data_IF_815618277114
#
_entry.id   IF_815618277114
#
_cell.length_a   1.000
_cell.length_b   1.000
_cell.length_c   1.000
_cell.angle_alpha   90.00
_cell.angle_beta   90.00
_cell.angle_gamma   90.00
#
_symmetry.space_group_name_H-M   'P 1'
#
loop_
_entity.id
_entity.type
_entity.pdbx_description
1 polymer ?
#
# COMPACT_ATOMS: atom_id res chain seq x y z
N UNK A 1 81.73 -11.38 38.17
CA UNK A 1 80.83 -10.30 38.27
C UNK A 1 80.38 -9.73 37.37
N UNK A 2 78.97 -10.69 36.47
CA UNK A 2 78.10 -9.71 35.23
C UNK A 2 76.78 -10.81 35.72
N UNK A 3 75.53 -10.11 35.51
CA UNK A 3 74.30 -10.12 36.15
C UNK A 3 73.18 -11.28 35.55
N UNK A 4 72.58 -12.19 36.04
CA UNK A 4 71.72 -12.55 35.67
C UNK A 4 70.01 -11.70 35.60
N UNK A 5 69.64 -12.12 34.21
CA UNK A 5 68.60 -11.48 33.26
C UNK A 5 67.29 -12.07 34.47
N UNK A 6 66.51 -10.97 34.72
CA UNK A 6 65.06 -11.42 35.09
C UNK A 6 64.36 -11.64 33.87
N UNK A 7 63.72 -12.51 33.58
CA UNK A 7 62.16 -13.04 32.82
C UNK A 7 61.31 -12.81 33.55
N UNK A 8 60.54 -11.59 33.00
CA UNK A 8 58.95 -11.53 33.27
C UNK A 8 58.15 -12.12 32.52
N UNK A 9 57.33 -13.20 33.21
CA UNK A 9 56.25 -14.35 32.11
C UNK A 9 54.96 -12.93 32.45
N UNK A 10 54.44 -12.67 31.22
CA UNK A 10 53.51 -12.35 31.15
C UNK A 10 52.33 -13.32 30.93
N UNK A 11 51.45 -12.99 32.37
CA UNK A 11 50.10 -13.60 32.31
C UNK A 11 48.99 -13.44 31.84
N UNK A 12 48.55 -13.90 30.21
CA UNK A 12 47.55 -13.98 29.06
C UNK A 12 46.33 -13.91 30.29
N UNK A 13 45.59 -13.06 30.69
CA UNK A 13 44.22 -13.81 31.39
C UNK A 13 43.55 -13.73 30.30
N UNK A 14 43.11 -15.20 29.86
CA UNK A 14 41.98 -15.70 28.74
C UNK A 14 40.22 -15.25 29.35
N UNK A 15 40.12 -13.89 28.88
CA UNK A 15 38.84 -13.46 29.39
C UNK A 15 37.99 -14.51 28.41
N UNK A 16 36.89 -15.34 28.90
CA UNK A 16 35.95 -16.38 28.63
C UNK A 16 34.92 -15.02 28.08
N UNK A 17 34.73 -14.72 26.38
CA UNK A 17 33.40 -13.94 26.04
C UNK A 17 32.28 -14.66 26.20
N UNK A 18 31.73 -15.24 26.89
CA UNK A 18 30.20 -15.60 27.00
C UNK A 18 29.70 -14.82 25.37
N UNK A 19 29.11 -16.18 25.09
CA UNK A 19 28.49 -15.99 23.58
C UNK A 19 27.24 -15.28 23.72
N UNK A 20 27.25 -14.22 22.78
CA UNK A 20 26.55 -12.67 22.74
C UNK A 20 24.46 -14.05 22.44
N UNK A 21 23.37 -13.61 23.24
CA UNK A 21 22.57 -14.57 22.94
C UNK A 21 21.95 -14.31 21.67
N UNK A 22 21.63 -15.20 21.08
CA UNK A 22 20.80 -14.78 19.56
C UNK A 22 19.65 -14.12 20.17
N UNK A 23 19.38 -12.75 19.81
CA UNK A 23 18.41 -12.65 20.10
C UNK A 23 17.37 -12.83 19.24
N UNK A 24 16.49 -13.33 19.88
CA UNK A 24 15.32 -13.70 19.47
C UNK A 24 14.66 -13.29 18.13
N UNK A 25 14.39 -13.59 17.03
CA UNK A 25 13.90 -12.84 15.54
C UNK A 25 12.79 -12.07 16.20
N UNK A 26 12.39 -11.01 16.12
CA UNK A 26 10.87 -10.23 16.73
C UNK A 26 10.08 -11.04 15.93
N UNK A 27 10.07 -11.07 14.25
CA UNK A 27 9.04 -11.66 13.33
C UNK A 27 8.82 -12.99 13.52
N UNK A 28 9.52 -13.90 14.24
CA UNK A 28 9.43 -15.06 14.10
C UNK A 28 8.12 -16.06 14.27
N UNK A 29 7.56 -14.76 15.51
CA UNK A 29 5.95 -14.81 15.96
C UNK A 29 4.84 -14.90 14.93
N UNK A 30 5.29 -14.42 13.45
CA UNK A 30 4.22 -14.55 12.63
C UNK A 30 4.81 -15.47 11.75
N UNK A 31 5.48 -16.48 11.95
CA UNK A 31 5.40 -17.59 10.68
C UNK A 31 3.84 -18.27 10.54
N UNK A 32 3.55 -18.48 9.49
CA UNK A 32 2.41 -18.68 8.72
C UNK A 32 2.35 -20.33 8.99
N UNK A 33 1.83 -20.50 10.08
CA UNK A 33 0.91 -22.01 10.73
C UNK A 33 -0.56 -22.16 10.57
N UNK A 34 -1.08 -23.24 10.39
CA UNK A 34 -2.39 -23.36 10.05
C UNK A 34 -2.38 -24.62 11.07
N UNK A 35 -2.81 -25.20 12.30
CA UNK A 35 -3.63 -26.23 12.65
C UNK A 35 -5.10 -26.25 12.71
N UNK A 36 -5.77 -24.97 12.38
CA UNK A 36 -7.59 -25.70 11.96
C UNK A 36 -8.16 -24.10 10.96
N UNK A 37 -9.46 -24.31 10.15
CA UNK A 37 -9.51 -23.10 9.47
C UNK A 37 -10.90 -22.96 9.69
N UNK A 38 -11.21 -23.10 11.24
CA UNK A 38 -11.89 -22.89 12.21
C UNK A 38 -12.38 -21.23 12.35
N UNK A 39 -11.55 -20.40 11.76
CA UNK A 39 -12.02 -18.64 11.66
C UNK A 39 -11.62 -18.24 10.35
N UNK A 40 -12.73 -17.36 10.09
CA UNK A 40 -12.69 -16.51 8.77
C UNK A 40 -12.84 -14.90 9.21
N UNK A 41 -12.42 -13.64 9.00
CA UNK A 41 -12.44 -12.53 8.86
C UNK A 41 -13.33 -11.66 8.48
N UNK A 42 -14.38 -11.06 8.40
CA UNK A 42 -15.65 -10.63 7.48
C UNK A 42 -14.75 -9.08 7.15
N UNK A 43 -14.05 -9.26 5.88
CA UNK A 43 -13.56 -8.19 5.52
C UNK A 43 -14.95 -7.61 4.49
N UNK A 44 -16.34 -7.55 4.81
CA UNK A 44 -17.13 -7.35 3.75
C UNK A 44 -17.53 -5.65 4.50
N UNK A 45 -16.98 -4.74 5.72
CA UNK A 45 -16.92 -3.84 5.40
C UNK A 45 -15.56 -2.70 4.77
N UNK A 46 -14.91 -3.43 4.94
CA UNK A 46 -13.82 -2.91 3.89
C UNK A 46 -13.99 -2.87 2.61
N UNK A 47 -14.10 -4.06 2.08
CA UNK A 47 -15.02 -4.11 0.72
C UNK A 47 -16.36 -3.07 0.35
N UNK A 48 -16.76 -3.13 1.31
CA UNK A 48 -17.73 -1.48 1.18
C UNK A 48 -17.13 -0.66 1.19
N UNK A 49 -16.06 -0.17 2.10
CA UNK A 49 -15.34 1.40 1.81
C UNK A 49 -14.71 1.42 0.27
N UNK A 50 -14.05 0.65 0.65
CA UNK A 50 -12.86 -0.15 -0.89
C UNK A 50 -13.57 -0.06 -2.49
N UNK A 51 -14.93 -0.23 -2.54
CA UNK A 51 -15.76 -0.42 -3.92
C UNK A 51 -15.70 1.15 -3.97
N UNK A 52 -16.24 2.23 -2.96
CA UNK A 52 -16.71 3.37 -2.89
C UNK A 52 -15.13 4.42 -2.94
N UNK A 53 -14.40 4.37 -2.37
CA UNK A 53 -13.14 5.05 -2.35
C UNK A 53 -11.90 4.97 -3.69
N UNK A 54 -11.90 3.85 -4.26
CA UNK A 54 -11.54 3.18 -5.26
C UNK A 54 -11.65 3.95 -6.66
N UNK A 55 -11.50 4.65 -7.13
CA UNK A 55 -11.31 5.28 -8.62
C UNK A 55 -10.76 4.04 -9.38
N UNK A 56 -11.45 3.20 -10.39
CA UNK A 56 -11.40 2.16 -11.02
C UNK A 56 -11.30 3.05 -12.71
N UNK A 57 -9.48 2.78 -13.00
CA UNK A 57 -8.89 3.17 -14.24
C UNK A 57 -9.12 2.66 -15.71
N UNK A 58 -9.40 1.37 -15.37
CA UNK A 58 -8.75 0.46 -16.39
C UNK A 58 -7.84 -0.09 -16.49
N UNK A 59 -7.66 -1.06 -17.64
CA UNK A 59 -6.38 -1.53 -18.18
C UNK A 59 -5.81 -0.72 -19.06
N UNK A 60 -4.54 -0.55 -18.80
CA UNK A 60 -3.91 0.48 -19.60
C UNK A 60 -3.52 0.01 -21.21
N UNK A 61 -3.79 1.30 -21.63
CA UNK A 61 -3.69 1.29 -23.07
C UNK A 61 -2.01 0.95 -23.96
N UNK A 62 -1.56 1.13 -22.72
CA UNK A 62 -0.01 1.53 -22.96
C UNK A 62 0.52 3.08 -23.59
N UNK A 63 -0.33 3.83 -23.83
CA UNK A 63 0.11 4.95 -24.16
C UNK A 63 0.63 6.35 -23.05
N UNK A 64 1.73 6.73 -22.75
CA UNK A 64 2.15 7.57 -21.67
C UNK A 64 1.14 8.69 -21.77
N UNK A 65 0.92 9.34 -20.53
CA UNK A 65 0.23 10.55 -20.56
C UNK A 65 1.13 11.69 -21.34
N UNK A 66 0.82 12.92 -22.14
CA UNK A 66 1.33 13.69 -22.61
C UNK A 66 1.48 14.71 -21.38
N UNK A 67 2.78 15.41 -21.46
CA UNK A 67 2.78 16.36 -20.07
C UNK A 67 2.17 17.31 -20.68
N UNK A 68 0.91 17.59 -19.42
CA UNK A 68 0.48 18.97 -19.04
C UNK A 68 1.08 19.93 -19.30
N UNK A 69 0.70 20.92 -20.29
CA UNK A 69 1.11 22.25 -20.94
C UNK A 69 1.47 22.20 -22.84
N UNK A 70 1.82 20.71 -23.06
CA UNK A 70 1.84 20.61 -24.78
C UNK A 70 0.91 21.17 -25.33
N UNK A 71 -0.30 20.66 -24.83
CA UNK A 71 -1.49 21.57 -25.46
C UNK A 71 -2.49 22.54 -25.09
N UNK A 72 -1.74 23.21 -24.02
CA UNK A 72 -1.66 24.72 -23.48
C UNK A 72 -1.13 25.52 -24.07
N UNK A 73 0.03 25.67 -25.12
CA UNK A 73 0.46 27.07 -25.04
C UNK A 73 -0.13 27.97 -26.26
N UNK A 74 -1.71 27.12 -26.47
CA UNK A 74 -2.40 28.04 -27.06
C UNK A 74 -3.04 28.91 -26.78
N UNK A 75 -3.69 28.36 -25.10
CA UNK A 75 -4.58 29.57 -24.15
C UNK A 75 -3.82 30.07 -23.26
N UNK A 76 -3.74 31.54 -23.47
CA UNK A 76 -3.07 32.42 -22.56
C UNK A 76 -3.31 32.03 -20.88
N UNK A 77 -4.05 31.12 -20.69
CA UNK A 77 -3.77 30.81 -19.05
C UNK A 77 -3.07 29.36 -18.66
N UNK A 78 -1.67 30.09 -18.14
CA UNK A 78 -0.53 28.66 -17.34
C UNK A 78 -1.08 28.01 -16.49
N UNK A 79 -2.53 27.14 -16.05
CA UNK A 79 -3.24 26.93 -14.87
C UNK A 79 -2.99 25.42 -15.41
N UNK A 80 -1.87 24.82 -15.05
CA UNK A 80 -1.95 22.71 -14.92
C UNK A 80 -2.59 22.57 -13.72
N UNK A 81 -3.46 21.66 -13.65
CA UNK A 81 -4.10 21.22 -12.47
C UNK A 81 -4.18 19.54 -13.12
N UNK A 82 -3.29 18.89 -11.58
CA UNK A 82 -2.98 17.38 -12.01
C UNK A 82 -1.68 17.06 -12.24
N UNK A 83 -1.63 16.24 -11.99
CA UNK A 83 -0.42 15.34 -11.94
C UNK A 83 0.16 15.48 -13.22
N UNK A 84 2.07 15.89 -13.08
CA UNK A 84 2.75 15.92 -14.59
C UNK A 84 3.35 14.39 -14.79
N UNK A 85 2.74 13.49 -14.30
CA UNK A 85 3.41 11.66 -14.47
C UNK A 85 2.83 11.47 -15.73
N UNK A 86 3.71 10.50 -16.08
CA UNK A 86 3.91 9.82 -17.39
C UNK A 86 2.50 8.64 -17.25
N UNK A 87 2.31 8.18 -15.74
CA UNK A 87 1.59 6.60 -15.47
C UNK A 87 0.12 7.60 -15.30
N UNK A 88 -0.17 8.72 -15.09
CA UNK A 88 -1.16 9.29 -14.34
C UNK A 88 -2.67 8.60 -14.57
N UNK A 89 -2.58 8.18 -15.87
CA UNK A 89 -3.88 7.09 -16.61
C UNK A 89 -3.83 5.93 -16.12
N UNK A 90 -2.91 5.01 -15.58
CA UNK A 90 -2.73 4.31 -15.23
C UNK A 90 -2.91 3.42 -13.58
N UNK A 91 -3.62 1.78 -13.52
CA UNK A 91 -3.75 1.99 -11.95
C UNK A 91 -5.13 1.92 -11.66
N UNK A 92 -5.25 1.85 -10.55
CA UNK A 92 -6.69 2.32 -9.80
C UNK A 92 -6.26 3.07 -8.52
N UNK A 93 -7.05 4.46 -8.67
CA UNK A 93 -6.59 5.50 -7.31
C UNK A 93 -7.67 5.94 -6.26
N UNK A 94 -7.33 6.41 -5.10
CA UNK A 94 -7.72 6.62 -4.06
C UNK A 94 -8.63 8.11 -4.30
N UNK A 95 -9.97 8.54 -3.92
CA UNK A 95 -10.53 9.46 -3.86
C UNK A 95 -9.94 10.26 -2.73
N UNK A 96 -8.95 10.65 -2.05
CA UNK A 96 -8.59 11.10 -0.69
C UNK A 96 -9.11 12.26 -0.72
N UNK A 97 -9.46 13.49 -1.45
CA UNK A 97 -10.14 14.92 -1.53
C UNK A 97 -11.46 14.74 -1.32
N UNK A 98 -12.27 13.07 -1.31
CA UNK A 98 -13.47 13.17 -0.94
C UNK A 98 -13.55 12.81 0.52
N UNK A 99 -12.71 12.36 1.34
CA UNK A 99 -12.24 12.07 2.67
C UNK A 99 -12.65 13.33 3.92
N UNK A 100 -13.60 13.29 4.44
CA UNK A 100 -13.73 14.21 5.36
C UNK A 100 -13.38 13.07 6.78
N UNK A 101 -13.31 14.07 8.30
CA UNK A 101 -13.40 13.25 9.17
C UNK A 101 -13.80 11.96 10.09
N UNK A 102 -15.13 11.99 9.01
CA UNK A 102 -15.70 10.57 9.59
C UNK A 102 -14.87 9.35 8.77
N UNK A 103 -14.87 9.61 7.94
CA UNK A 103 -14.27 8.81 6.65
C UNK A 103 -12.82 8.31 6.95
N UNK A 104 -12.07 9.20 7.37
CA UNK A 104 -10.78 8.79 8.03
C UNK A 104 -11.11 7.87 9.47
N UNK A 105 -12.19 8.62 10.77
CA UNK A 105 -12.24 8.11 11.67
C UNK A 105 -12.49 6.16 11.18
N UNK A 106 -13.22 6.25 10.43
CA UNK A 106 -13.60 4.76 10.00
C UNK A 106 -12.63 3.84 9.34
N UNK A 107 -11.46 4.40 8.89
CA UNK A 107 -10.41 3.62 8.36
C UNK A 107 -9.72 3.81 9.48
N UNK A 108 -9.91 4.30 10.50
CA UNK A 108 -8.12 4.23 11.58
C UNK A 108 -9.22 3.03 12.53
N UNK A 109 -9.99 3.16 12.73
CA UNK A 109 -11.43 2.16 13.62
C UNK A 109 -11.16 0.97 12.69
N UNK A 110 -11.60 0.51 11.55
CA UNK A 110 -11.08 -0.71 10.77
C UNK A 110 -9.90 -1.10 10.76
N UNK A 111 -8.36 -0.65 10.92
CA UNK A 111 -6.79 -0.74 11.24
C UNK A 111 -7.01 -1.18 12.19
N UNK A 112 -7.55 -0.45 13.48
CA UNK A 112 -7.66 -1.03 14.92
C UNK A 112 -8.60 -2.40 15.10
N UNK A 113 -9.21 -2.78 14.54
CA UNK A 113 -10.08 -3.32 14.76
C UNK A 113 -9.22 -4.85 14.01
N UNK A 114 -8.94 -5.06 12.97
CA UNK A 114 -7.85 -5.67 12.38
C UNK A 114 -6.83 -6.54 13.60
N UNK A 115 -5.88 -5.01 14.16
CA UNK A 115 -5.21 -5.23 15.04
C UNK A 115 -5.53 -5.91 16.14
N UNK A 116 -6.36 -5.63 16.69
CA UNK A 116 -7.26 -6.62 18.36
C UNK A 116 -7.64 -7.56 17.55
N UNK A 117 -8.33 -8.33 17.03
CA UNK A 117 -8.85 -9.29 15.97
C UNK A 117 -7.39 -10.32 16.55
N UNK A 118 -6.34 -9.85 15.83
CA UNK A 118 -5.24 -10.67 15.53
C UNK A 118 -4.50 -11.29 17.05
N UNK A 119 -4.94 -9.93 18.19
CA UNK A 119 -4.31 -9.70 19.26
C UNK A 119 -5.20 -10.90 19.86
N UNK A 120 -6.38 -10.87 19.48
CA UNK A 120 -7.16 -12.32 20.61
C UNK A 120 -6.97 -13.40 20.34
N UNK A 121 -6.97 -14.13 18.72
CA UNK A 121 -7.40 -15.09 18.05
C UNK A 121 -5.93 -15.45 17.57
N UNK A 122 -5.66 -16.92 18.32
CA UNK A 122 -4.38 -17.70 17.65
C UNK A 122 -4.47 -17.27 15.95
N UNK A 123 -3.16 -17.66 15.13
CA UNK A 123 -2.96 -17.71 14.17
C UNK A 123 -3.07 -18.29 13.17
N UNK A 124 -2.93 -19.76 14.07
CA UNK A 124 -3.15 -20.80 13.99
C UNK A 124 -4.50 -21.59 13.70
N UNK A 125 -5.49 -20.93 13.81
CA UNK A 125 -7.01 -20.78 13.45
C UNK A 125 -7.45 -20.84 12.27
N UNK A 126 -6.77 -19.41 11.82
CA UNK A 126 -7.29 -19.03 10.58
C UNK A 126 -6.17 -20.19 9.35
N UNK A 127 -6.56 -20.17 7.74
CA UNK A 127 -5.96 -20.69 7.28
C UNK A 127 -4.43 -19.84 6.60
N UNK A 128 -3.84 -20.27 5.90
CA UNK A 128 -2.19 -19.47 5.36
C UNK A 128 -2.95 -18.37 4.20
N UNK A 129 -4.15 -18.62 3.66
CA UNK A 129 -4.76 -17.63 2.88
C UNK A 129 -5.45 -16.20 3.22
N UNK A 130 -6.14 -16.91 4.78
CA UNK A 130 -6.58 -16.12 5.43
C UNK A 130 -5.76 -14.83 6.17
N UNK A 131 -4.30 -15.86 6.17
CA UNK A 131 -3.62 -14.94 7.34
C UNK A 131 -2.32 -13.53 6.27
N UNK A 132 -2.93 -14.18 4.95
CA UNK A 132 -2.00 -13.64 4.01
C UNK A 132 -3.52 -12.32 3.91
N UNK A 133 -4.57 -12.86 2.98
CA UNK A 133 -4.89 -11.62 3.43
C UNK A 133 -5.49 -10.36 4.54
N UNK A 134 -5.55 -11.32 5.63
CA UNK A 134 -5.36 -10.21 7.04
C UNK A 134 -3.54 -8.97 6.74
N UNK A 135 -2.56 -9.48 6.13
CA UNK A 135 -1.57 -8.48 6.04
C UNK A 135 -1.86 -7.85 5.07
N UNK A 136 -2.01 -8.17 4.19
CA UNK A 136 -2.51 -7.35 3.36
C UNK A 136 -3.30 -6.25 3.16
N UNK A 137 -4.30 -6.46 3.70
CA UNK A 137 -5.86 -5.91 4.11
C UNK A 137 -4.94 -4.34 5.43
N UNK A 138 -4.28 -5.16 6.49
CA UNK A 138 -4.06 -4.45 7.54
C UNK A 138 -2.93 -3.21 6.51
N UNK A 139 -1.75 -3.90 6.06
CA UNK A 139 -0.72 -3.22 5.49
C UNK A 139 -1.69 -2.06 4.43
N UNK A 140 -2.36 -2.13 3.60
CA UNK A 140 -3.42 -1.26 2.82
C UNK A 140 -3.69 -0.08 3.25
N UNK A 141 -4.85 -0.94 4.58
CA UNK A 141 -5.38 0.16 5.30
C UNK A 141 -4.33 1.14 6.23
N UNK A 142 -3.58 1.07 6.99
CA UNK A 142 -2.46 2.07 7.25
C UNK A 142 -1.80 2.72 6.16
N UNK A 143 -1.42 2.31 4.82
CA UNK A 143 -1.17 3.26 4.60
C UNK A 143 -1.87 4.28 3.81
N UNK A 144 -3.44 4.00 3.53
CA UNK A 144 -4.61 4.72 3.36
C UNK A 144 -4.97 5.65 4.71
N UNK A 145 -4.98 5.49 5.75
CA UNK A 145 -5.01 6.15 7.07
C UNK A 145 -4.54 7.02 7.08
N UNK A 146 -2.91 6.88 6.93
CA UNK A 146 -1.74 7.84 6.95
C UNK A 146 -1.76 8.68 5.64
N UNK A 147 -2.08 8.37 4.55
CA UNK A 147 -1.93 9.39 3.62
C UNK A 147 -3.06 10.28 3.63
N UNK A 148 -4.46 9.84 4.04
CA UNK A 148 -6.11 10.44 4.37
C UNK A 148 -5.22 11.98 5.29
N UNK A 149 -4.70 11.37 6.80
CA UNK A 149 -3.98 12.42 7.54
C UNK A 149 -3.08 13.49 7.58
N UNK A 150 -2.58 12.81 5.89
CA UNK A 150 -1.54 14.05 5.41
C UNK A 150 -2.47 14.40 4.18
N UNK A 151 -3.55 14.58 3.83
CA UNK A 151 -4.22 15.27 2.71
C UNK A 151 -3.99 16.66 2.98
N UNK A 152 -4.01 17.28 1.94
CA UNK A 152 -3.40 17.10 0.31
C UNK A 152 -1.65 16.66 0.82
N UNK A 153 -1.22 15.48 -0.01
CA UNK A 153 0.09 15.21 0.15
C UNK A 153 0.47 15.24 -1.38
N UNK A 154 1.33 15.55 -1.85
CA UNK A 154 2.08 15.08 -3.55
C UNK A 154 2.48 13.89 -3.15
N UNK A 155 3.60 13.15 -2.44
CA UNK A 155 4.24 12.27 -2.28
C UNK A 155 4.30 11.42 -1.00
N UNK A 156 3.49 10.22 -1.14
CA UNK A 156 3.14 9.93 0.32
C UNK A 156 4.82 8.99 1.03
N UNK A 157 5.45 8.69 0.58
CA UNK A 157 6.78 8.61 0.95
C UNK A 157 7.81 9.38 1.71
N UNK A 158 7.38 10.52 1.50
CA UNK A 158 7.81 11.51 2.32
C UNK A 158 6.91 12.20 3.43
N UNK A 159 5.57 11.47 3.90
CA UNK A 159 5.03 11.66 5.36
C UNK A 159 6.09 11.57 5.79
N UNK A 160 6.12 12.28 6.77
CA UNK A 160 7.11 12.15 8.22
C UNK A 160 6.11 12.09 9.70
N UNK A 161 6.56 10.97 10.13
CA UNK A 161 5.47 10.39 11.71
C UNK A 161 6.84 11.16 12.46
N UNK A 162 6.09 12.47 13.35
CA UNK A 162 6.91 13.57 13.69
C UNK A 162 7.37 12.97 15.04
N UNK A 163 6.62 12.01 16.47
CA UNK A 163 6.72 11.65 16.96
C UNK A 163 8.30 10.58 17.12
N UNK A 164 8.23 10.05 16.18
CA UNK A 164 9.47 8.84 15.41
C UNK A 164 10.60 9.57 14.82
N UNK A 165 10.22 10.85 14.29
CA UNK A 165 11.67 11.22 13.18
C UNK A 165 11.75 10.05 12.28
N UNK A 166 10.52 9.41 11.77
CA UNK A 166 10.88 8.50 10.83
C UNK A 166 9.54 8.92 9.51
N UNK A 167 10.07 8.44 8.38
CA UNK A 167 9.34 8.47 7.06
C UNK A 167 8.13 7.26 7.42
N UNK A 168 7.33 7.50 6.45
CA UNK A 168 5.66 6.93 6.34
C UNK A 168 5.80 5.05 6.17
N UNK A 169 6.70 4.61 5.44
CA UNK A 169 7.00 3.37 5.66
C UNK A 169 8.05 2.89 6.54
N UNK A 170 8.88 3.36 7.19
CA UNK A 170 9.97 3.27 8.04
C UNK A 170 9.75 3.50 9.69
N UNK A 171 8.14 3.89 9.74
CA UNK A 171 7.77 4.24 11.47
C UNK A 171 7.00 2.93 12.18
N UNK A 172 6.80 2.72 13.09
CA UNK A 172 5.89 1.87 13.56
C UNK A 172 4.98 2.32 13.99
N UNK A 173 3.37 1.89 13.37
CA UNK A 173 2.28 2.26 12.64
C UNK A 173 1.21 1.14 13.46
N UNK A 174 1.74 0.06 13.35
CA UNK A 174 0.70 -0.85 14.42
C UNK A 174 1.34 -1.64 15.62
N UNK A 175 0.66 -2.50 16.07
CA UNK A 175 1.29 -3.42 17.16
C UNK A 175 0.39 -4.55 16.46
N UNK A 176 0.79 -6.12 16.98
CA UNK A 176 0.05 -7.21 16.36
C UNK A 176 1.30 -7.95 17.22
N UNK A 177 0.33 -8.99 18.14
CA UNK A 177 1.34 -10.02 19.43
C UNK A 177 2.52 -8.82 20.53
N UNK A 178 1.96 -7.98 20.50
CA UNK A 178 3.23 -7.18 21.40
C UNK A 178 4.17 -6.60 20.34
N UNK A 179 4.41 -7.03 19.42
CA UNK A 179 5.46 -6.78 18.28
C UNK A 179 5.03 -5.01 17.69
N UNK A 180 5.94 -4.49 17.97
CA UNK A 180 5.51 -2.79 16.99
C UNK A 180 6.30 -3.02 15.20
N UNK A 181 5.65 -2.80 14.79
CA UNK A 181 5.69 -3.03 12.69
C UNK A 181 5.47 -1.53 12.36
N UNK A 182 6.67 -1.15 11.20
CA UNK A 182 6.20 -1.15 10.41
C UNK A 182 6.04 -1.12 9.05
N UNK A 183 5.22 -0.36 8.09
CA UNK A 183 4.94 -1.45 6.41
C UNK A 183 6.09 -1.72 5.89
N UNK A 184 7.17 -1.19 6.51
CA UNK A 184 8.25 -2.29 5.68
C UNK A 184 8.63 -3.10 6.04
N UNK A 185 8.57 -3.99 7.76
CA UNK A 185 8.59 -4.53 8.34
C UNK A 185 7.41 -5.97 7.78
N UNK A 186 5.90 -5.25 7.66
CA UNK A 186 5.04 -6.32 7.28
C UNK A 186 5.22 -6.44 5.46
N UNK A 187 5.80 -6.04 4.83
CA UNK A 187 6.48 -5.98 3.62
C UNK A 187 7.93 -6.91 3.59
N UNK A 188 8.59 -6.83 4.11
CA UNK A 188 10.10 -7.50 3.92
C UNK A 188 10.09 -8.58 5.08
N UNK A 189 10.00 -8.09 6.21
CA UNK A 189 10.24 -9.13 7.33
C UNK A 189 8.96 -10.35 7.69
N UNK A 190 7.93 -9.77 6.90
CA UNK A 190 6.95 -10.85 7.38
C UNK A 190 6.78 -11.60 6.39
N UNK A 191 5.52 -10.30 5.21
CA UNK A 191 5.00 -11.49 3.57
C UNK A 191 5.99 -11.78 3.13
N UNK A 192 7.25 -10.71 2.96
CA UNK A 192 8.07 -11.45 1.46
C UNK A 192 8.94 -12.43 2.16
N UNK A 193 9.36 -12.53 3.42
CA UNK A 193 9.84 -13.42 4.45
C UNK A 193 9.10 -14.88 4.16
N UNK A 194 7.69 -14.96 4.60
CA UNK A 194 7.12 -16.32 4.56
C UNK A 194 6.37 -16.94 3.35
N UNK A 195 5.89 -15.89 2.11
CA UNK A 195 4.72 -16.48 1.27
C UNK A 195 5.80 -15.70 0.03
N UNK A 196 6.34 -17.68 0.34
CA UNK A 196 7.31 -17.57 -1.41
C UNK A 196 6.75 -17.01 -2.53
N UNK A 197 5.41 -17.08 -2.95
CA UNK A 197 5.12 -16.72 -4.10
C UNK A 197 5.14 -15.03 -4.43
N UNK A 198 5.60 -14.78 -5.48
CA UNK A 198 6.24 -13.45 -6.18
C UNK A 198 5.10 -12.46 -5.93
N UNK A 199 3.66 -13.17 -6.41
CA UNK A 199 2.18 -12.46 -6.55
C UNK A 199 1.66 -12.11 -5.41
N UNK A 200 2.36 -11.64 -4.28
CA UNK A 200 2.02 -11.03 -2.87
C UNK A 200 2.49 -9.34 -3.74
N UNK A 201 3.26 -9.42 -4.20
CA UNK A 201 3.63 -7.95 -4.43
C UNK A 201 3.02 -7.32 -4.98
N UNK A 202 1.83 -8.15 -5.47
CA UNK A 202 0.58 -7.04 -5.82
C UNK A 202 -0.21 -7.21 -5.38
N UNK A 203 -0.26 -7.38 -3.81
CA UNK A 203 -1.05 -6.86 -2.94
C UNK A 203 -0.94 -5.76 -1.88
N UNK A 204 0.55 -5.84 -2.02
CA UNK A 204 1.07 -4.16 -1.36
C UNK A 204 1.22 -2.86 -2.11
N UNK A 205 0.04 -1.89 -1.56
CA UNK A 205 0.03 -0.87 -2.26
C UNK A 205 0.65 0.68 -1.33
N UNK A 206 1.71 1.11 -2.20
CA UNK A 206 2.37 2.10 -1.74
C UNK A 206 1.49 3.51 -1.75
N UNK A 207 0.68 3.71 -2.09
CA UNK A 207 -0.14 5.17 -2.32
C UNK A 207 0.51 5.84 -3.47
N UNK A 208 1.41 5.05 -4.41
CA UNK A 208 2.51 6.21 -5.04
C UNK A 208 1.86 5.81 -6.26
N UNK A 209 2.02 6.50 -7.77
CA UNK A 209 1.01 6.29 -8.76
C UNK A 209 2.29 5.29 -9.24
N UNK A 210 3.67 4.83 -9.09
CA UNK A 210 4.56 4.26 -9.66
C UNK A 210 4.24 2.98 -9.10
N UNK A 211 3.48 2.69 -7.99
CA UNK A 211 3.56 1.81 -7.32
C UNK A 211 2.18 0.28 -8.27
N UNK A 212 1.91 -0.35 -7.25
CA UNK A 212 0.99 -1.29 -7.61
C UNK A 212 -0.27 -0.50 -7.65
N UNK A 213 -1.57 -1.07 -8.43
CA UNK A 213 -2.91 -0.70 -8.33
C UNK A 213 -3.58 -1.18 -6.79
N UNK A 214 -4.83 -0.37 -6.31
CA UNK A 214 -5.17 -0.97 -5.24
C UNK A 214 -6.27 -1.39 -6.06
N UNK A 215 -7.14 -2.89 -4.94
CA UNK A 215 -7.77 -3.58 -5.56
C UNK A 215 -9.27 -2.48 -4.48
N UNK A 216 -10.74 -2.86 -6.00
CA UNK A 216 -11.74 -2.43 -5.21
C UNK A 216 -12.56 -2.89 -3.98
N UNK A 217 -11.77 -4.26 -3.81
CA UNK A 217 -12.41 -4.62 -2.68
C UNK A 217 -11.01 -5.25 -1.64
N UNK A 218 -11.53 -5.48 -0.65
CA UNK A 218 -10.69 -6.09 0.30
C UNK A 218 -10.40 -7.79 0.31
N UNK A 219 -9.31 -8.32 0.16
CA UNK A 219 -8.61 -9.44 0.12
C UNK A 219 -9.26 -10.25 1.09
N UNK A 220 -9.45 -11.53 0.59
CA UNK A 220 -10.11 -12.54 1.35
C UNK A 220 -9.83 -13.69 0.99
N UNK A 221 -9.25 -14.52 2.47
CA UNK A 221 -8.75 -15.89 2.32
C UNK A 221 -9.11 -17.05 1.17
N UNK A 222 -10.55 -16.80 1.26
CA UNK A 222 -10.97 -17.79 0.25
C UNK A 222 -10.58 -17.45 -1.33
N UNK A 223 -10.04 -15.87 -1.92
CA UNK A 223 -9.62 -15.93 -3.36
C UNK A 223 -8.59 -14.04 -2.98
N UNK A 224 -7.96 -14.45 -1.96
CA UNK A 224 -6.50 -13.88 -1.84
C UNK A 224 -5.72 -14.06 -3.22
N UNK A 225 -5.33 -15.03 -3.65
CA UNK A 225 -4.75 -15.91 -4.85
C UNK A 225 -5.54 -15.42 -6.17
N UNK A 226 -6.31 -15.84 -6.62
CA UNK A 226 -6.99 -14.99 -7.48
C UNK A 226 -6.73 -13.41 -7.74
N UNK A 227 -7.05 -12.46 -6.80
CA UNK A 227 -7.04 -11.21 -6.20
C UNK A 227 -5.63 -10.82 -6.81
N UNK A 228 -4.51 -10.91 -6.13
CA UNK A 228 -3.49 -10.74 -6.07
C UNK A 228 -3.31 -11.47 -7.95
N UNK A 229 -3.28 -12.16 -8.54
CA UNK A 229 -3.09 -12.70 -9.97
C UNK A 229 -3.82 -11.21 -10.79
N UNK A 230 -5.07 -11.60 -10.44
CA UNK A 230 -5.64 -9.69 -11.16
C UNK A 230 -4.65 -8.26 -11.14
N UNK A 231 -4.64 -8.32 -9.98
CA UNK A 231 -3.51 -7.41 -9.82
C UNK A 231 -2.58 -7.45 -10.30
N UNK A 232 -1.96 -8.43 -10.49
CA UNK A 232 -0.53 -8.72 -11.19
C UNK A 232 -0.51 -8.72 -12.81
N UNK A 233 -1.67 -9.21 -13.33
CA UNK A 233 -2.29 -9.13 -14.98
C UNK A 233 -2.22 -7.55 -15.03
N UNK A 234 -2.80 -6.34 -14.26
CA UNK A 234 -3.21 -5.28 -14.42
C UNK A 234 -1.72 -4.45 -14.25
N UNK A 235 -1.21 -4.79 -13.67
CA UNK A 235 0.64 -4.25 -12.89
C UNK A 235 1.58 -4.50 -13.84
N UNK A 236 2.01 -5.91 -14.33
CA UNK A 236 2.70 -6.08 -15.48
C UNK A 236 2.35 -5.86 -17.17
N UNK A 237 1.29 -5.84 -17.19
CA UNK A 237 0.75 -4.89 -18.35
C UNK A 237 0.65 -3.41 -18.56
N UNK A 238 0.80 -2.76 -17.58
CA UNK A 238 1.19 -1.18 -17.96
C UNK A 238 2.10 -1.06 -17.92
N UNK A 239 2.68 0.91 -18.22
CA UNK A 239 3.66 1.44 -18.14
C UNK A 239 4.73 1.51 -16.77
N UNK A 240 3.73 1.21 -15.47
CA UNK A 240 4.47 1.12 -14.22
C UNK A 240 5.04 -0.48 -14.31
N UNK A 241 4.63 -1.25 -14.72
CA UNK A 241 5.03 -2.68 -14.59
C UNK A 241 6.10 -3.25 -15.43
N UNK A 242 5.65 -3.11 -17.17
CA UNK A 242 6.78 -3.44 -18.10
C UNK A 242 6.73 -2.06 -19.14
N UNK A 243 7.75 -1.61 -19.63
CA UNK A 243 7.51 -0.34 -20.32
C UNK A 243 8.55 -0.24 -21.48
N UNK A 244 8.46 -0.13 -22.73
CA UNK A 244 9.23 -0.01 -23.29
C UNK A 244 9.92 1.39 -23.85
N UNK A 245 10.77 2.10 -23.49
CA UNK A 245 11.21 3.38 -23.20
C UNK A 245 12.77 3.28 -24.93
N UNK A 246 12.82 4.21 -26.15
CA UNK A 246 13.38 3.96 -26.66
C UNK A 246 14.26 2.69 -27.17
N UNK A 247 12.96 1.60 -27.70
CA UNK A 247 12.90 0.66 -28.20
C UNK A 247 14.01 -0.21 -27.14
N UNK A 248 14.20 -0.08 -25.85
CA UNK A 248 14.65 -1.13 -24.89
C UNK A 248 13.32 -1.13 -23.68
N UNK A 249 13.35 -2.54 -23.33
CA UNK A 249 12.79 -2.72 -22.05
C UNK A 249 13.06 -2.15 -20.95
N UNK A 250 12.20 -1.89 -20.06
CA UNK A 250 12.25 -0.87 -18.85
C UNK A 250 11.58 -1.70 -17.59
N UNK A 251 11.60 -2.23 -16.36
CA UNK A 251 10.71 -2.95 -15.63
C UNK A 251 10.55 -1.41 -14.29
N UNK A 252 9.69 -2.24 -13.40
CA UNK A 252 9.51 -1.59 -12.27
C UNK A 252 10.53 -1.40 -11.20
N UNK A 253 10.42 -0.40 -10.11
CA UNK A 253 11.93 -0.39 -9.20
C UNK A 253 11.04 -1.45 -8.46
N UNK A 254 9.77 -2.19 -8.58
CA UNK A 254 9.00 -3.15 -7.37
C UNK A 254 9.95 -4.19 -7.80
N UNK A 255 10.22 -4.66 -8.93
CA UNK A 255 11.28 -6.19 -9.21
C UNK A 255 12.29 -6.06 -8.85
N UNK A 256 12.95 -5.07 -8.83
CA UNK A 256 14.07 -4.51 -8.11
C UNK A 256 14.39 -4.87 -6.42
N UNK A 257 13.65 -4.16 -5.70
CA UNK A 257 13.42 -4.62 -4.64
C UNK A 257 12.69 -5.79 -4.02
N UNK A 258 12.23 -6.70 -5.02
CA UNK A 258 11.59 -7.87 -4.88
C UNK A 258 12.63 -9.04 -4.78
N UNK A 259 13.71 -8.71 -5.54
CA UNK A 259 14.62 -9.63 -6.08
C UNK A 259 15.67 -10.32 -4.94
N UNK A 260 15.68 -10.25 -4.12
CA UNK A 260 15.97 -10.68 -2.70
C UNK A 260 15.45 -12.39 -2.75
N UNK A 261 14.00 -11.74 -2.54
CA UNK A 261 13.43 -12.89 -2.09
C UNK A 261 12.70 -13.84 -2.87
N UNK A 262 12.04 -13.34 -4.39
CA UNK A 262 11.80 -13.74 -5.30
C UNK A 262 12.32 -14.22 -6.55
N UNK A 263 13.68 -13.59 -6.89
CA UNK A 263 14.42 -13.30 -8.49
C UNK A 263 15.66 -13.53 -8.34
N UNK A 264 15.94 -14.52 -7.60
CA UNK A 264 17.51 -15.12 -6.71
C UNK A 264 18.42 -15.01 -8.36
N UNK A 265 17.83 -15.98 -9.15
CA UNK A 265 18.54 -16.64 -10.78
C UNK A 265 17.82 -15.13 -11.55
N UNK A 266 18.97 -14.51 -11.41
CA UNK A 266 17.89 -13.10 -11.91
C UNK A 266 19.12 -12.80 -13.47
N UNK A 267 18.73 -12.77 -14.90
CA UNK A 267 17.30 -12.35 -14.65
C UNK A 267 16.26 -13.40 -15.25
N UNK A 268 16.49 -14.50 -15.33
CA UNK A 268 15.26 -15.78 -15.71
C UNK A 268 14.55 -15.73 -14.73
N UNK A 269 14.24 -15.65 -13.39
CA UNK A 269 12.99 -15.46 -12.23
C UNK A 269 12.00 -14.81 -12.87
N UNK A 270 12.61 -13.55 -13.37
CA UNK A 270 11.31 -12.75 -13.87
C UNK A 270 11.00 -12.50 -14.52
N UNK A 271 11.62 -12.96 -16.25
CA UNK A 271 11.26 -13.33 -17.21
C UNK A 271 10.28 -14.54 -17.09
N UNK A 272 10.33 -15.56 -16.70
CA UNK A 272 9.63 -16.58 -16.28
C UNK A 272 8.19 -15.93 -15.09
N UNK A 273 8.48 -14.95 -14.48
CA UNK A 273 7.16 -14.50 -13.95
C UNK A 273 6.57 -13.47 -14.73
N UNK A 274 7.36 -12.73 -15.26
CA UNK A 274 6.00 -11.46 -16.32
C UNK A 274 5.75 -12.08 -16.78
N UNK A 275 6.57 -13.09 -17.62
CA UNK A 275 5.87 -14.41 -19.10
C UNK A 275 4.09 -14.92 -18.33
N UNK A 276 3.88 -15.36 -16.89
CA UNK A 276 2.94 -15.80 -16.25
C UNK A 276 1.52 -14.48 -16.76
N UNK A 277 1.84 -13.45 -16.64
CA UNK A 277 0.93 -12.42 -16.62
C UNK A 277 0.41 -11.29 -17.86
N UNK A 278 2.13 -11.49 -18.79
CA UNK A 278 1.80 -10.67 -20.49
C UNK A 278 0.82 -10.90 -21.29
N UNK A 279 -0.11 -9.67 -21.32
CA UNK A 279 -0.46 -9.60 -23.04
C UNK A 279 0.17 -10.04 -23.75
N UNK A 280 0.09 -10.28 -25.10
CA UNK A 280 0.39 -10.12 -26.31
C UNK A 280 1.87 -8.61 -26.71
N UNK A 281 1.27 -7.55 -26.26
CA UNK A 281 1.92 -6.52 -26.10
C UNK A 281 3.08 -6.66 -25.40
N UNK A 282 3.01 -6.82 -24.06
CA UNK A 282 3.80 -6.84 -22.99
C UNK A 282 4.95 -8.08 -23.09
N UNK A 283 4.58 -9.27 -23.72
CA UNK A 283 4.63 -10.41 -24.35
C UNK A 283 5.89 -9.99 -25.51
N UNK A 284 6.05 -9.28 -26.48
CA UNK A 284 6.66 -8.91 -27.25
C UNK A 284 8.15 -7.67 -26.57
N UNK A 285 7.60 -6.98 -26.03
CA UNK A 285 9.10 -6.56 -24.91
C UNK A 285 9.67 -7.05 -24.16
N UNK A 286 9.07 -8.21 -23.14
CA UNK A 286 9.76 -9.33 -22.67
C UNK A 286 10.46 -10.25 -23.65
N UNK A 287 10.18 -10.36 -24.83
CA UNK A 287 11.06 -10.88 -26.09
C UNK A 287 12.31 -10.44 -26.06
N UNK A 288 12.50 -8.91 -25.56
CA UNK A 288 13.74 -8.84 -25.88
C UNK A 288 14.84 -9.22 -25.08
N UNK A 289 14.31 -9.80 -24.13
CA UNK A 289 15.12 -10.60 -23.02
C UNK A 289 16.38 -9.44 -22.31
N UNK A 290 16.69 -8.40 -22.69
CA UNK A 290 18.16 -7.62 -21.59
C UNK A 290 18.80 -8.53 -20.68
N UNK A 291 20.15 -9.07 -20.67
CA UNK A 291 20.90 -9.39 -19.76
C UNK A 291 21.12 -8.61 -18.50
N UNK A 292 20.82 -7.59 -18.58
CA UNK A 292 20.33 -6.29 -17.57
C UNK A 292 19.12 -5.70 -17.97
N UNK A 293 17.88 -6.26 -17.50
CA UNK A 293 16.95 -5.17 -17.18
C UNK A 293 16.67 -4.11 -16.43
N UNK A 294 16.89 -3.00 -16.76
CA UNK A 294 16.75 -1.63 -15.65
C UNK A 294 15.61 -0.88 -15.27
N UNK A 295 15.32 -0.66 -14.30
CA UNK A 295 14.38 0.22 -13.43
C UNK A 295 13.85 1.40 -14.59
N UNK A 296 12.22 1.64 -14.79
CA UNK A 296 11.84 2.81 -15.20
C UNK A 296 12.08 3.43 -14.01
N UNK A 297 11.64 4.84 -13.97
CA UNK A 297 11.65 6.28 -13.39
C UNK A 297 10.50 5.73 -12.59
N UNK A 298 10.70 5.42 -10.85
CA UNK A 298 9.62 4.74 -10.34
C UNK A 298 8.55 6.42 -9.76
N UNK A 299 8.05 6.89 -10.04
CA UNK A 299 6.88 7.63 -9.71
C UNK A 299 6.46 7.75 -8.72
N UNK A 300 6.75 8.99 -7.77
CA UNK A 300 6.57 9.27 -6.20
C UNK A 300 5.16 9.77 -5.87
N UNK A 301 4.51 10.78 -7.23
CA UNK A 301 3.54 11.29 -6.75
C UNK A 301 2.51 10.22 -6.24
N UNK A 302 1.25 10.93 -5.27
CA UNK A 302 0.33 10.44 -5.03
C UNK A 302 -0.80 9.63 -5.78
N UNK A 303 -1.40 8.69 -5.60
CA UNK A 303 -1.80 7.55 -6.19
C UNK A 303 -3.85 8.28 -6.11
N UNK A 304 -3.84 9.56 -6.05
CA UNK A 304 -4.60 10.62 -5.74
C UNK A 304 -5.45 10.96 -7.15
N UNK A 305 -6.45 10.82 -7.45
CA UNK A 305 -7.30 11.58 -8.68
C UNK A 305 -7.07 12.94 -8.88
N UNK A 306 -6.62 13.47 -7.90
CA UNK A 306 -6.14 14.90 -7.69
C UNK A 306 -4.46 15.48 -7.69
N UNK A 307 -3.82 13.85 -7.28
CA UNK A 307 -2.43 13.77 -6.96
C UNK A 307 -2.10 14.18 -5.91
N UNK A 308 -2.87 14.98 -5.15
CA UNK A 308 -2.90 15.52 -3.87
C UNK A 308 -2.12 17.08 -4.42
N UNK A 309 -2.62 17.77 -5.44
CA UNK A 309 -2.62 18.96 -5.86
C UNK A 309 -3.56 19.45 -5.62
N UNK A 310 -3.88 20.73 -5.15
CA UNK A 310 -4.13 21.94 -4.54
C UNK A 310 -3.73 23.19 -5.36
N UNK A 311 -4.79 23.43 -6.80
CA UNK A 311 -3.70 23.79 -8.03
C UNK A 311 -2.63 25.30 -7.81
N UNK A 312 -1.90 24.95 -8.41
CA UNK A 312 -1.05 24.99 -8.78
C UNK A 312 -1.01 26.62 -9.69
N UNK A 313 -1.28 28.13 -8.94
CA UNK A 313 -0.79 29.68 -10.02
C UNK A 313 0.29 29.52 -10.04
N UNK A 314 1.02 29.53 -11.69
CA UNK A 314 2.12 29.81 -11.75
C UNK A 314 2.03 31.77 -11.46
N UNK A 315 1.72 32.32 -10.70
CA UNK A 315 1.68 33.71 -10.87
C UNK A 315 2.61 34.23 -9.06
N UNK A 316 3.45 34.88 -9.60
CA UNK A 316 4.38 35.58 -8.63
C UNK A 316 3.38 36.06 -7.55
N UNK A 317 3.50 36.20 -6.42
CA UNK A 317 2.80 36.97 -5.13
C UNK A 317 2.22 38.43 -5.40
N UNK A 318 0.72 38.07 -6.28
CA UNK A 318 -0.10 39.20 -5.43
C UNK A 318 -1.45 38.69 -5.25
N UNK A 319 -1.14 39.05 -4.30
CA UNK A 319 -2.14 38.98 -3.15
C UNK A 319 -3.98 38.77 -4.01
N UNK A 320 -4.01 39.61 -5.16
CA UNK A 320 -5.29 39.72 -6.01
C UNK A 320 -5.52 38.19 -6.58
N UNK A 321 -4.67 37.44 -7.00
CA UNK A 321 -4.40 36.07 -7.67
C UNK A 321 -5.14 34.99 -6.26
N UNK A 322 -4.79 35.19 -5.13
CA UNK A 322 -4.98 34.67 -3.75
C UNK A 322 -6.78 35.41 -3.11
N UNK A 323 -6.88 36.28 -3.70
CA UNK A 323 -8.25 36.79 -2.99
C UNK A 323 -9.12 36.03 -4.49
N UNK A 324 -8.93 35.95 -5.62
CA UNK A 324 -9.63 35.54 -6.82
C UNK A 324 -9.24 34.10 -6.59
N UNK A 325 -8.85 33.38 -5.30
CA UNK A 325 -8.93 32.20 -5.39
C UNK A 325 -10.08 31.16 -4.40
N UNK A 326 -9.99 32.46 -3.47
CA UNK A 326 -11.37 32.28 -2.43
C UNK A 326 -12.53 32.20 -3.61
N UNK A 327 -13.07 33.11 -4.31
CA UNK A 327 -13.97 32.99 -5.15
C UNK A 327 -13.86 31.70 -6.39
N UNK A 328 -12.83 30.84 -6.44
CA UNK A 328 -13.31 29.80 -7.05
C UNK A 328 -13.98 28.78 -6.63
N UNK A 329 -15.10 28.61 -5.64
CA UNK A 329 -15.52 27.58 -5.23
C UNK A 329 -16.78 27.09 -6.30
N UNK A 330 -17.74 27.78 -6.76
CA UNK A 330 -18.30 27.51 -7.59
C UNK A 330 -17.54 27.43 -9.35
N UNK A 331 -16.11 28.30 -9.68
CA UNK A 331 -15.59 28.10 -10.78
C UNK A 331 -15.26 26.53 -10.78
N UNK A 332 -14.25 26.10 -9.49
CA UNK A 332 -13.66 24.76 -9.25
C UNK A 332 -13.99 23.87 -9.80
N UNK A 333 -15.73 24.03 -9.71
CA UNK A 333 -16.57 22.64 -11.21
C UNK A 333 -16.69 22.52 -12.13
N UNK A 334 -16.38 24.14 -12.48
CA UNK A 334 -16.43 23.68 -14.02
C UNK A 334 -14.50 23.75 -14.65
N UNK A 335 -13.49 24.04 -13.76
CA UNK A 335 -12.03 23.47 -13.78
C UNK A 335 -11.64 22.10 -13.78
N UNK A 336 -12.70 21.53 -13.78
CA UNK A 336 -12.16 19.82 -13.67
C UNK A 336 -12.01 19.24 -15.06
N UNK A 337 -12.08 19.87 -16.11
CA UNK A 337 -11.58 19.52 -17.37
C UNK A 337 -10.23 18.98 -17.46
N UNK A 338 -9.40 19.20 -16.66
CA UNK A 338 -8.11 19.68 -16.34
C UNK A 338 -6.99 18.45 -15.86
N UNK A 339 -7.85 17.29 -15.40
CA UNK A 339 -7.25 16.20 -14.81
C UNK A 339 -7.67 14.72 -15.65
N UNK A 340 -7.71 13.95 -14.32
CA UNK A 340 -8.30 12.89 -14.15
C UNK A 340 -10.02 13.24 -14.28
N UNK A 341 -10.39 14.12 -13.53
CA UNK A 341 -11.44 14.81 -13.47
C UNK A 341 -12.49 15.12 -14.22
N UNK A 342 -11.77 15.18 -15.39
CA UNK A 342 -12.34 15.83 -17.10
C UNK A 342 -13.17 14.00 -17.58
N UNK A 343 -12.82 13.44 -16.95
CA UNK A 343 -13.45 12.00 -17.29
C UNK A 343 -13.95 11.25 -16.06
N UNK A 344 -14.26 12.14 -15.18
CA UNK A 344 -15.08 11.39 -13.98
C UNK A 344 -16.60 11.84 -14.62
N UNK A 345 -17.81 10.86 -15.00
CA UNK A 345 -18.99 11.02 -14.73
C UNK A 345 -19.84 11.36 -13.66
N UNK A 346 -20.47 12.64 -13.85
CA UNK A 346 -21.43 12.80 -12.21
C UNK A 346 -22.05 11.53 -12.00
N UNK A 347 -22.20 10.57 -12.10
CA UNK A 347 -22.46 9.50 -11.40
C UNK A 347 -21.43 8.68 -10.50
N UNK A 348 -20.22 9.04 -10.61
CA UNK A 348 -18.97 8.94 -9.92
C UNK A 348 -18.90 10.34 -8.27
N UNK A 349 -18.97 11.21 -8.91
CA UNK A 349 -19.36 12.25 -7.88
C UNK A 349 -20.68 11.82 -7.44
N UNK A 350 -21.92 11.68 -7.76
CA UNK A 350 -22.84 11.17 -6.72
C UNK A 350 -23.23 9.88 -6.65
N UNK A 351 -22.02 8.82 -6.43
CA UNK A 351 -21.44 7.51 -5.94
C UNK A 351 -20.95 7.88 -4.36
N UNK A 352 -20.12 9.33 -4.22
CA UNK A 352 -19.17 9.76 -2.94
C UNK A 352 -19.61 9.69 -2.32
N UNK A 353 -21.14 10.81 -2.89
CA UNK A 353 -21.99 11.67 -2.04
C UNK A 353 -23.10 10.89 -1.60
N UNK A 354 -23.46 9.38 -2.13
CA UNK A 354 -24.62 8.64 -1.37
C UNK A 354 -23.87 8.07 -0.19
N UNK A 355 -22.93 7.84 -0.06
CA UNK A 355 -21.84 6.95 1.07
C UNK A 355 -22.47 7.11 2.48
N UNK A 356 -22.39 8.53 2.40
CA UNK A 356 -22.16 8.96 3.70
C UNK A 356 -23.34 8.44 4.32
N UNK A 357 -25.06 8.74 4.06
CA UNK A 357 -25.69 8.28 4.34
C UNK A 357 -26.03 6.42 4.90
N UNK A 358 -25.52 6.06 4.54
CA UNK A 358 -25.36 4.54 5.10
C UNK A 358 -23.99 3.95 5.69
N UNK A 359 -23.30 5.02 6.38
CA UNK A 359 -22.17 4.51 7.25
C UNK A 359 -22.77 3.98 8.82
N UNK A 360 -23.85 4.84 8.91
CA UNK A 360 -24.65 4.49 10.45
C UNK A 360 -24.90 3.03 11.03
N UNK A 361 -24.57 1.78 10.49
CA UNK A 361 -25.29 0.71 10.74
C UNK A 361 -24.06 -0.49 11.10
N UNK A 362 -22.90 -0.13 10.84
CA UNK A 362 -21.38 -0.76 11.44
C UNK A 362 -20.05 -0.23 11.22
N UNK A 363 -20.12 0.79 12.57
CA UNK A 363 -18.75 1.61 12.59
C UNK A 363 -17.88 0.86 13.18
N UNK A 364 -16.29 0.71 12.40
CA UNK A 364 -15.40 -0.08 13.18
C UNK A 364 -14.86 -1.30 13.50
N UNK A 365 -16.23 -2.05 13.28
CA UNK A 365 -16.11 -3.47 14.32
C UNK A 365 -15.56 -4.62 13.18
N UNK A 366 -14.65 -5.13 12.97
CA UNK A 366 -14.39 -6.48 12.39
C UNK A 366 -14.54 -7.59 13.44
N UNK A 367 -15.49 -8.20 12.34
CA UNK A 367 -16.14 -9.56 12.72
C UNK A 367 -15.57 -10.91 12.32
N UNK A 368 -15.38 -11.66 13.41
CA UNK A 368 -14.73 -13.42 12.81
C UNK A 368 -16.15 -14.54 12.92
N UNK A 369 -15.50 -14.81 11.83
CA UNK A 369 -17.13 -15.62 11.13
C UNK A 369 -16.29 -17.13 11.29
N UNK A 370 -17.12 -18.23 12.22
CA UNK A 370 -16.54 -19.45 12.53
C UNK A 370 -17.06 -20.14 10.59
N UNK A 371 -16.24 -20.92 10.32
CA UNK A 371 -16.70 -21.80 9.41
C UNK A 371 -17.23 -23.06 9.57
N UNK A 372 -18.04 -23.22 8.65
CA UNK A 372 -19.04 -24.01 9.23
C UNK A 372 -18.38 -25.35 8.81
N UNK A 373 -18.26 -26.12 10.01
CA UNK A 373 -17.26 -27.70 9.89
C UNK A 373 -18.43 -28.77 9.41
N UNK A 374 -18.60 -29.67 8.50
CA UNK A 374 -19.21 -30.44 8.37
C UNK A 374 -19.36 -31.50 9.17
N UNK A 375 -19.26 -31.48 10.89
CA UNK A 375 -19.05 -32.53 12.13
C UNK A 375 -20.39 -32.43 12.37
N UNK A 376 -21.27 -33.48 12.54
CA UNK A 376 -22.10 -33.38 13.41
C UNK A 376 -22.15 -33.13 15.06
N UNK A 377 -20.96 -33.01 15.72
CA UNK A 377 -20.88 -33.10 16.38
C UNK A 377 -19.81 -31.65 17.31
N UNK A 378 -19.72 -30.45 16.23
CA UNK A 378 -18.61 -29.42 16.07
C UNK A 378 -20.20 -28.56 16.94
N UNK A 379 -19.31 -28.08 18.16
CA UNK A 379 -20.21 -26.62 19.04
C UNK A 379 -20.98 -25.88 17.79
N UNK A 380 -21.60 -24.79 18.52
CA UNK A 380 -22.91 -24.25 17.22
C UNK A 380 -21.84 -22.59 16.88
N UNK A 381 -21.57 -22.44 15.90
CA UNK A 381 -20.80 -21.07 14.82
C UNK A 381 -21.00 -20.20 16.24
N UNK A 382 -19.66 -19.59 16.52
CA UNK A 382 -20.06 -18.61 17.66
C UNK A 382 -19.51 -17.23 16.65
N UNK A 383 -20.02 -16.47 16.17
CA UNK A 383 -19.48 -14.99 16.22
C UNK A 383 -18.79 -14.06 17.21
N UNK A 384 -17.40 -13.85 16.68
CA UNK A 384 -16.66 -13.00 17.28
C UNK A 384 -17.04 -11.75 17.24
N UNK A 385 -17.58 -11.17 17.70
CA UNK A 385 -17.56 -9.34 16.86
C UNK A 385 -16.55 -8.68 17.67
N UNK A 386 -15.81 -7.93 17.83
CA UNK A 386 -14.76 -7.21 18.12
C UNK A 386 -14.86 -5.96 17.59
N UNK A 387 -15.52 -4.96 18.43
CA UNK A 387 -15.45 -3.42 18.65
C UNK A 387 -13.88 -2.83 18.81
N UNK A 388 -13.62 -1.97 18.22
CA UNK A 388 -12.56 -1.46 18.91
C UNK A 388 -12.81 -0.50 19.83
N UNK A 389 -11.63 -0.34 20.48
CA UNK A 389 -12.02 0.36 21.98
C UNK A 389 -12.16 1.77 21.65
N UNK A 390 -13.40 2.49 21.94
CA UNK A 390 -13.76 3.82 21.49
C UNK A 390 -12.72 4.55 22.50
N UNK A 391 -11.56 4.23 23.93
CA UNK A 391 -11.33 5.26 24.34
C UNK A 391 -9.93 5.73 24.16
N UNK A 392 -8.82 5.10 23.22
CA UNK A 392 -7.40 5.65 22.42
C UNK A 392 -7.89 6.57 21.78
N UNK A 393 -8.76 7.08 21.14
CA UNK A 393 -8.50 7.69 19.67
C UNK A 393 -8.14 9.10 20.39
N UNK A 394 -9.16 9.43 22.16
CA UNK A 394 -8.81 10.75 22.13
C UNK A 394 -8.26 11.47 23.03
N UNK A 395 -6.78 10.44 23.42
CA UNK A 395 -6.04 10.73 24.24
C UNK A 395 -4.58 11.39 23.50
N UNK A 396 -4.51 10.79 22.15
CA UNK A 396 -3.66 11.89 21.23
C UNK A 396 -3.81 13.34 20.40
N UNK A 397 -4.68 13.69 21.29
CA UNK A 397 -5.08 15.27 20.58
C UNK A 397 -5.79 15.95 22.02
N UNK A 398 -4.36 16.58 22.91
CA UNK A 398 -4.10 17.73 23.45
C UNK A 398 -2.34 17.98 23.75
N UNK A 399 -2.39 19.43 23.77
CA UNK A 399 -2.53 20.45 23.39
C UNK A 399 -1.65 21.05 21.91
#
# INVERSE_FOLDING_TARGET
MFKPIVSIYFVIACMLMAPASAQEDPFSVFAPYSTSTRYRIDHQPWTGFLSRAVYTVGRSDRKPARRPGESYRNAGTRLSTGSSSRYRFEGNRIMFHTFNDEVETYVGLYRQGLQDTMNRVDYGDFSRDEQLAFWLNLYNAVVIHEIAKAHPVSRPSRIRIRDQNARLFDAKLVEVHGVKLSLNDIRYNIVYRYWRTSDVIYGLWSGEIGGTGIMPSAFEGATVRSQLRLNGREFVNSLRGVDRIRGKMRISQLYVDARPYYFQNWPDDLYAHLSRYADWTTAQIIALRPENPKPSRYDLSTADVESGETVRSSANDNAAAVAAGADLGERWSNLSDTGMRGGLSGEALALARRSEARLERRRGSVVILDVKTDDPDAPPAQTLSVEPDEKTADEEDQP
#
